data_IF_735867023949
#
_entry.id   IF_735867023949
#
_cell.length_a   1.000
_cell.length_b   1.000
_cell.length_c   1.000
_cell.angle_alpha   90.00
_cell.angle_beta   90.00
_cell.angle_gamma   90.00
#
_symmetry.space_group_name_H-M   'P 1'
#
loop_
_entity.id
_entity.type
_entity.pdbx_description
1 polymer ?
#
# COMPACT_ATOMS: atom_id res chain seq x y z
N UNK A 1 14.01 10.44 -0.55
CA UNK A 1 13.15 10.08 -0.63
C UNK A 1 12.49 9.44 0.77
N UNK A 2 11.04 9.86 1.67
CA UNK A 2 10.30 9.18 2.38
C UNK A 2 8.79 8.99 2.62
N UNK A 3 8.68 7.68 1.44
CA UNK A 3 7.46 6.98 1.48
C UNK A 3 7.39 6.30 2.79
N UNK A 4 5.34 6.59 2.88
CA UNK A 4 5.64 5.04 3.85
C UNK A 4 6.04 4.00 3.63
N UNK A 5 6.37 3.51 2.13
CA UNK A 5 6.99 2.53 1.66
C UNK A 5 8.75 2.53 1.83
N UNK A 6 8.73 3.35 2.34
CA UNK A 6 10.60 3.66 2.66
C UNK A 6 10.74 3.20 3.88
N UNK A 7 10.31 2.29 4.69
CA UNK A 7 10.44 1.14 6.01
C UNK A 7 10.72 0.43 5.47
N UNK A 8 10.54 -0.18 4.08
CA UNK A 8 10.80 -1.60 3.31
C UNK A 8 12.21 -0.94 2.40
N UNK A 9 13.57 -1.58 2.23
CA UNK A 9 14.44 -1.17 1.79
C UNK A 9 14.38 -1.49 -0.27
N UNK A 10 14.83 -0.37 -0.89
CA UNK A 10 14.47 -0.51 -2.52
C UNK A 10 14.55 -1.61 -3.38
N UNK A 11 15.60 -2.31 -2.57
CA UNK A 11 16.60 -4.04 -3.47
C UNK A 11 15.24 -5.24 -2.95
N UNK A 12 14.32 -4.93 -1.72
CA UNK A 12 13.66 -6.00 -1.65
C UNK A 12 11.75 -5.48 -1.86
N UNK A 13 11.29 -4.37 -1.51
CA UNK A 13 10.16 -3.69 -1.55
C UNK A 13 9.65 -4.39 -3.26
N UNK A 14 8.32 -4.82 -2.79
CA UNK A 14 7.80 -5.41 -4.17
C UNK A 14 7.52 -4.12 -4.40
N UNK A 15 7.01 -3.10 -4.27
CA UNK A 15 6.23 -2.29 -4.68
C UNK A 15 7.02 -1.43 -5.39
N UNK A 16 8.47 -1.86 -5.22
CA UNK A 16 9.59 -0.88 -6.49
C UNK A 16 10.06 -2.02 -7.21
N UNK A 17 9.38 -3.43 -7.80
CA UNK A 17 9.65 -3.64 -9.18
C UNK A 17 9.02 -3.50 -10.17
N UNK A 18 9.20 -4.04 -11.60
CA UNK A 18 8.08 -3.63 -12.55
C UNK A 18 7.50 -4.76 -12.43
N UNK A 19 6.18 -5.25 -13.39
CA UNK A 19 5.76 -6.45 -13.78
C UNK A 19 6.96 -7.54 -13.80
N UNK A 20 7.68 -7.38 -14.88
CA UNK A 20 8.63 -8.12 -15.63
C UNK A 20 9.68 -8.45 -14.85
N UNK A 21 9.76 -8.13 -13.61
CA UNK A 21 11.02 -8.15 -12.52
C UNK A 21 11.02 -9.70 -11.82
N UNK A 22 9.00 -9.84 -11.85
CA UNK A 22 8.93 -11.00 -11.57
C UNK A 22 8.87 -12.12 -12.49
N UNK A 23 8.92 -13.42 -11.35
CA UNK A 23 8.95 -14.49 -12.43
C UNK A 23 7.78 -14.90 -12.97
N UNK A 24 8.23 -15.39 -14.40
CA UNK A 24 6.92 -15.77 -15.38
C UNK A 24 6.97 -17.34 -15.54
N UNK A 25 5.98 -17.64 -15.81
CA UNK A 25 6.13 -18.91 -16.15
C UNK A 25 7.33 -19.94 -17.09
N UNK A 26 7.81 -21.14 -16.16
CA UNK A 26 9.07 -21.41 -16.60
C UNK A 26 10.27 -20.79 -16.11
N UNK A 27 10.12 -19.86 -15.73
CA UNK A 27 11.65 -19.14 -14.57
C UNK A 27 11.60 -19.62 -13.54
N UNK A 28 12.62 -19.08 -13.23
CA UNK A 28 13.31 -19.19 -11.53
C UNK A 28 11.99 -19.22 -10.66
N UNK A 29 11.86 -19.44 -10.06
CA UNK A 29 10.83 -19.18 -8.74
C UNK A 29 11.39 -18.09 -7.81
N UNK A 30 10.72 -17.10 -7.14
CA UNK A 30 11.03 -16.03 -6.74
C UNK A 30 11.05 -16.58 -4.76
N UNK A 31 12.28 -17.21 -4.29
CA UNK A 31 11.92 -18.40 -3.33
C UNK A 31 11.52 -17.75 -1.90
N UNK A 32 11.11 -16.36 -1.67
CA UNK A 32 10.07 -15.90 -0.48
C UNK A 32 9.71 -14.37 -0.47
N UNK A 33 8.76 -14.18 -0.34
CA UNK A 33 7.64 -13.26 -0.39
C UNK A 33 7.44 -13.02 1.50
N UNK A 34 7.66 -11.98 1.63
CA UNK A 34 7.45 -11.49 3.52
C UNK A 34 6.37 -10.74 3.50
N UNK A 35 5.06 -10.62 4.05
CA UNK A 35 4.19 -10.07 4.22
C UNK A 35 4.11 -9.85 6.04
N UNK A 36 4.52 -7.99 5.53
CA UNK A 36 4.05 -7.80 7.15
C UNK A 36 2.56 -7.18 7.65
N UNK A 37 2.46 -7.80 8.51
CA UNK A 37 1.57 -7.73 9.32
C UNK A 37 0.96 -6.89 10.81
N UNK A 38 1.19 -5.65 10.81
CA UNK A 38 1.34 -4.51 11.88
C UNK A 38 0.28 -4.18 12.36
N UNK A 39 -0.45 -4.46 13.13
CA UNK A 39 -1.81 -4.35 14.12
C UNK A 39 -1.40 -2.44 14.53
N UNK A 40 -2.32 -1.91 14.01
CA UNK A 40 -2.78 -0.20 14.44
C UNK A 40 -3.19 -0.34 15.77
N UNK A 41 -2.51 -1.36 16.63
CA UNK A 41 -3.68 -1.67 17.87
C UNK A 41 -3.07 -0.62 19.22
N UNK A 42 -4.41 -0.05 19.45
CA UNK A 42 -3.42 0.80 20.93
C UNK A 42 -3.56 0.34 22.24
N UNK A 43 -2.10 -0.07 22.38
CA UNK A 43 -1.57 -0.86 23.50
C UNK A 43 -1.48 0.04 24.60
N UNK A 44 -1.86 1.23 24.61
CA UNK A 44 -1.77 2.31 25.95
C UNK A 44 -2.69 3.92 25.54
N UNK A 45 -2.48 4.34 26.56
CA UNK A 45 -3.08 5.24 26.33
C UNK A 45 -1.63 6.63 25.84
N UNK A 46 -0.20 6.33 26.54
CA UNK A 46 0.52 7.24 26.00
C UNK A 46 1.30 6.80 24.37
N UNK A 47 0.95 5.27 24.15
CA UNK A 47 1.52 4.68 22.71
C UNK A 47 1.34 4.81 21.79
N UNK A 48 1.74 5.51 20.35
CA UNK A 48 1.70 5.65 19.53
C UNK A 48 1.31 5.07 18.89
N UNK A 49 -0.18 4.76 18.34
CA UNK A 49 -0.69 3.52 17.17
C UNK A 49 -0.06 2.79 16.01
N UNK A 50 1.02 3.68 15.75
CA UNK A 50 1.92 2.98 14.64
C UNK A 50 3.13 2.14 15.53
N UNK A 51 3.50 2.35 16.47
CA UNK A 51 4.66 1.83 17.13
C UNK A 51 4.82 0.30 16.49
N UNK A 52 3.86 -0.60 16.82
CA UNK A 52 4.39 -1.83 15.99
C UNK A 52 4.68 -2.05 14.72
N UNK A 53 4.61 -0.79 13.99
CA UNK A 53 4.97 -0.77 12.70
C UNK A 53 6.40 -0.10 12.42
N UNK A 54 6.72 0.90 13.57
CA UNK A 54 8.33 1.53 13.64
C UNK A 54 9.40 0.59 13.77
N UNK A 55 8.61 -0.42 15.10
CA UNK A 55 9.60 -1.32 15.42
C UNK A 55 9.86 -2.45 14.69
N UNK A 56 8.80 -3.11 14.04
CA UNK A 56 8.48 -4.37 13.29
C UNK A 56 9.12 -4.23 11.89
N UNK A 57 9.15 -2.77 11.34
CA UNK A 57 9.84 -2.58 10.21
C UNK A 57 11.27 -2.08 10.00
N UNK A 58 11.96 -1.92 11.33
CA UNK A 58 13.12 -1.90 11.55
C UNK A 58 14.08 -2.96 11.96
N UNK A 59 13.20 -4.51 12.68
CA UNK A 59 13.45 -4.98 12.54
C UNK A 59 13.71 -6.19 11.70
N UNK A 60 12.89 -5.77 10.63
CA UNK A 60 12.58 -6.34 9.54
C UNK A 60 13.42 -5.90 8.26
N UNK A 61 14.01 -4.83 8.20
CA UNK A 61 15.18 -4.21 7.66
C UNK A 61 16.52 -5.00 7.34
N UNK A 62 16.71 -4.73 9.09
CA UNK A 62 17.96 -5.40 9.99
C UNK A 62 17.95 -6.80 9.19
N UNK A 63 17.03 -7.30 9.00
CA UNK A 63 17.05 -8.92 9.18
C UNK A 63 17.43 -9.47 8.09
N UNK A 64 16.24 -8.57 6.90
CA UNK A 64 16.91 -8.64 5.46
C UNK A 64 17.69 -8.60 4.57
N UNK A 65 18.58 -7.01 5.58
CA UNK A 65 19.97 -6.86 4.87
C UNK A 65 20.73 -7.79 4.28
N UNK A 66 20.82 -8.62 4.95
CA UNK A 66 22.30 -10.19 4.06
C UNK A 66 21.58 -10.78 2.66
N UNK A 67 20.06 -10.34 2.64
CA UNK A 67 19.49 -11.22 1.56
C UNK A 67 18.90 -10.10 0.25
N UNK A 68 19.43 -8.79 0.27
CA UNK A 68 19.55 -8.24 -0.85
C UNK A 68 20.04 -8.66 -2.27
N UNK A 69 21.10 -8.99 -2.23
CA UNK A 69 22.24 -8.97 -3.03
C UNK A 69 21.99 -10.09 -4.20
N UNK A 70 21.41 -11.22 -3.73
CA UNK A 70 20.78 -12.36 -4.56
C UNK A 70 19.65 -12.16 -4.83
N UNK A 71 18.82 -11.33 -4.35
CA UNK A 71 17.27 -11.39 -4.74
C UNK A 71 16.11 -12.38 -4.38
N UNK A 72 16.80 -13.27 -3.13
CA UNK A 72 16.02 -14.09 -2.53
C UNK A 72 14.91 -13.87 -2.37
N UNK A 73 14.27 -12.63 -2.01
CA UNK A 73 13.15 -12.51 -0.96
C UNK A 73 12.32 -11.12 -1.90
N UNK A 74 11.50 -11.11 -1.60
CA UNK A 74 10.52 -9.46 -1.82
C UNK A 74 9.45 -9.48 -0.16
N UNK A 75 9.94 -7.80 0.39
CA UNK A 75 9.02 -7.87 1.08
C UNK A 75 7.94 -6.83 0.37
N UNK A 76 6.47 -7.69 0.96
CA UNK A 76 5.08 -6.50 0.43
C UNK A 76 5.17 -5.35 1.10
N UNK A 77 4.35 -4.36 0.51
CA UNK A 77 3.53 -3.41 1.58
C UNK A 77 3.10 -3.83 2.89
N UNK A 78 3.15 -3.26 4.00
CA UNK A 78 2.76 -3.55 5.17
C UNK A 78 0.78 -3.84 5.35
N UNK A 79 0.72 -4.87 5.62
CA UNK A 79 -1.46 -4.52 6.41
C UNK A 79 -1.44 -3.77 7.38
N UNK A 80 -1.50 -2.75 7.45
CA UNK A 80 -1.94 -1.45 8.24
C UNK A 80 -3.00 -2.15 9.64
N UNK A 81 -4.43 -2.82 8.91
CA UNK A 81 -5.27 -2.84 10.07
C UNK A 81 -5.14 -4.08 10.77
N UNK A 82 -5.65 -4.04 11.86
CA UNK A 82 -5.68 -4.94 12.64
C UNK A 82 -6.48 -5.94 12.18
N UNK A 83 -6.41 -7.28 11.98
CA UNK A 83 -6.76 -8.44 12.11
C UNK A 83 -7.63 -8.90 12.96
N UNK A 84 -9.00 -8.62 13.52
CA UNK A 84 -9.72 -8.47 14.50
C UNK A 84 -11.18 -7.19 14.59
N UNK A 85 -12.25 -7.68 14.62
CA UNK A 85 -13.51 -6.73 15.23
C UNK A 85 -12.97 -5.95 16.65
N UNK A 86 -13.20 -5.35 16.88
CA UNK A 86 -12.42 -4.82 18.62
C UNK A 86 -13.44 -3.53 18.72
N UNK A 87 -14.29 -3.57 20.25
CA UNK A 87 -14.81 -2.78 20.61
C UNK A 87 -14.31 -1.29 21.15
N UNK A 88 -12.27 -2.08 21.27
CA UNK A 88 -11.52 -0.63 21.67
C UNK A 88 -10.04 -1.20 21.00
N UNK A 89 -9.78 -0.60 19.69
CA UNK A 89 -8.93 -0.82 18.62
C UNK A 89 -9.67 0.42 17.34
N UNK A 90 -8.43 0.56 16.78
CA UNK A 90 -8.62 1.22 15.40
C UNK A 90 -8.34 0.42 14.41
N UNK A 91 -8.78 0.74 13.13
CA UNK A 91 -8.83 0.38 11.99
C UNK A 91 -8.30 -1.00 11.98
N UNK A 92 -9.86 -1.73 12.47
CA UNK A 92 -9.84 -3.36 12.36
C UNK A 92 -10.45 -3.63 11.62
N UNK A 93 -10.30 -4.94 11.08
CA UNK A 93 -10.95 -5.59 10.13
C UNK A 93 -12.27 -7.14 11.05
N UNK A 94 -13.23 -7.35 10.69
CA UNK A 94 -13.88 -8.23 11.09
C UNK A 94 -13.00 -9.55 10.52
N UNK A 95 -13.56 -10.37 11.48
CA UNK A 95 -12.50 -12.12 10.66
C UNK A 95 -12.35 -12.47 9.31
N UNK A 96 -13.98 -12.41 8.67
CA UNK A 96 -14.17 -12.99 7.52
C UNK A 96 -13.56 -12.25 6.38
N UNK A 97 -13.41 -10.08 6.66
CA UNK A 97 -12.73 -9.48 5.77
C UNK A 97 -11.26 -9.82 5.69
N UNK A 98 -10.79 -9.90 6.93
CA UNK A 98 -9.82 -10.11 7.20
C UNK A 98 -8.82 -11.86 6.18
N UNK A 99 -9.69 -12.46 6.23
CA UNK A 99 -9.58 -14.19 5.81
C UNK A 99 -9.69 -13.61 4.27
N UNK A 100 -10.61 -13.26 3.65
CA UNK A 100 -10.72 -12.53 2.19
C UNK A 100 -9.57 -12.03 1.81
N UNK A 101 -8.82 -11.02 2.56
CA UNK A 101 -7.82 -9.70 2.61
C UNK A 101 -6.90 -10.63 2.53
N UNK A 102 -6.52 -12.00 3.30
CA UNK A 102 -5.08 -12.24 3.38
C UNK A 102 -5.10 -13.42 2.42
N UNK A 103 -5.92 -14.45 1.55
CA UNK A 103 -6.15 -15.02 0.61
C UNK A 103 -6.31 -14.27 -0.72
N UNK A 104 -6.39 -13.01 -0.66
CA UNK A 104 -6.31 -12.06 -1.69
C UNK A 104 -5.36 -11.89 -2.19
N UNK A 105 -4.49 -11.74 -1.06
CA UNK A 105 -3.05 -10.95 -1.23
C UNK A 105 -2.65 -12.38 -1.49
N UNK A 106 -2.56 -13.37 -0.80
CA UNK A 106 -2.01 -14.80 -1.33
C UNK A 106 -2.08 -15.56 -2.63
N UNK A 107 -2.92 -15.26 -3.23
CA UNK A 107 -3.45 -15.53 -4.43
C UNK A 107 -2.22 -15.09 -5.51
N UNK A 108 -2.41 -13.48 -5.27
CA UNK A 108 -1.43 -12.65 -6.39
C UNK A 108 0.06 -13.01 -6.03
N UNK A 109 0.89 -13.21 -4.63
CA UNK A 109 1.89 -13.59 -4.35
C UNK A 109 2.39 -14.77 -5.22
N UNK A 110 1.35 -16.19 -5.45
CA UNK A 110 1.45 -16.84 -5.70
C UNK A 110 1.14 -16.89 -7.25
N UNK A 111 0.99 -15.89 -7.84
CA UNK A 111 0.35 -15.65 -8.91
C UNK A 111 1.92 -14.85 -9.93
N UNK A 112 2.55 -14.21 -8.80
CA UNK A 112 3.50 -13.64 -9.25
C UNK A 112 4.95 -14.51 -9.08
N UNK A 113 4.94 -15.88 -9.44
CA UNK A 113 5.59 -16.69 -9.36
C UNK A 113 6.31 -17.08 -7.67
N UNK A 114 6.12 -16.63 -6.40
CA UNK A 114 6.06 -17.38 -5.30
C UNK A 114 5.96 -18.22 -4.93
N UNK A 115 7.13 -19.12 -4.65
CA UNK A 115 7.01 -20.62 -3.48
C UNK A 115 6.65 -20.61 -2.21
N UNK A 116 7.32 -19.68 -1.39
CA UNK A 116 6.87 -19.26 -0.19
C UNK A 116 6.48 -18.08 0.20
N UNK A 117 5.97 -17.73 1.43
CA UNK A 117 5.07 -17.03 2.26
C UNK A 117 5.23 -16.84 3.39
N UNK A 118 6.10 -15.90 4.01
CA UNK A 118 5.97 -16.06 5.78
C UNK A 118 5.35 -14.46 5.75
N UNK A 119 4.36 -14.83 6.50
CA UNK A 119 3.66 -13.74 7.67
C UNK A 119 4.35 -13.26 8.76
N UNK A 120 4.80 -11.87 8.59
CA UNK A 120 5.57 -11.47 9.71
C UNK A 120 4.75 -10.66 10.46
N UNK A 121 4.39 -10.85 11.77
CA UNK A 121 3.21 -10.09 12.68
C UNK A 121 3.54 -9.46 14.06
N UNK A 122 3.43 -8.02 14.25
CA UNK A 122 3.71 -7.40 14.87
C UNK A 122 2.78 -7.86 16.05
N UNK A 123 1.31 -8.16 15.68
CA UNK A 123 0.39 -7.50 16.37
C UNK A 123 -0.40 -8.76 17.39
N UNK A 124 -0.44 -9.74 18.39
CA UNK A 124 -0.88 -10.64 19.24
C UNK A 124 -2.14 -10.32 18.96
N UNK A 125 -3.25 -9.49 18.65
CA UNK A 125 -4.67 -9.53 18.28
C UNK A 125 -4.61 -10.36 17.10
N UNK A 126 -3.75 -10.08 15.71
CA UNK A 126 -3.98 -10.68 14.58
C UNK A 126 -3.13 -12.10 14.62
N UNK A 127 -2.43 -12.32 15.86
CA UNK A 127 -2.13 -13.56 15.42
C UNK A 127 -2.90 -14.84 14.79
N UNK A 128 -4.25 -15.24 15.65
CA UNK A 128 -4.79 -16.21 14.77
C UNK A 128 -5.25 -15.96 13.80
N UNK A 129 -5.64 -15.47 13.19
CA UNK A 129 -6.20 -14.90 12.12
C UNK A 129 -4.70 -15.02 11.34
N UNK A 130 -3.96 -14.57 11.11
CA UNK A 130 -2.88 -13.96 10.38
C UNK A 130 -2.07 -16.39 10.34
N UNK A 131 -2.21 -16.95 11.54
CA UNK A 131 -1.97 -18.34 11.23
C UNK A 131 -2.76 -19.30 10.75
N UNK A 132 -4.71 -18.72 10.45
CA UNK A 132 -5.58 -19.15 9.95
C UNK A 132 -4.91 -19.31 8.28
N UNK A 133 -5.28 -17.89 8.18
CA UNK A 133 -4.37 -17.65 6.30
C UNK A 133 -3.53 -18.20 5.65
N UNK A 134 -2.46 -18.58 7.15
CA UNK A 134 -1.23 -19.04 6.58
C UNK A 134 -1.29 -20.35 5.99
N UNK A 135 -2.14 -21.49 6.69
CA UNK A 135 -2.52 -23.06 6.64
C UNK A 135 -4.00 -22.73 5.40
N UNK A 136 -4.83 -22.05 5.32
CA UNK A 136 -5.45 -22.10 4.27
C UNK A 136 -4.74 -21.39 2.93
N UNK A 137 -3.97 -20.31 2.86
CA UNK A 137 -3.13 -19.78 1.87
C UNK A 137 -2.35 -21.13 1.33
N UNK A 138 -1.86 -22.37 2.19
CA UNK A 138 -0.94 -23.52 1.67
C UNK A 138 -1.70 -24.66 1.40
N UNK A 139 -3.12 -24.39 1.50
CA UNK A 139 -4.56 -25.79 1.54
C UNK A 139 -4.39 -25.25 -0.18
N UNK A 140 -4.79 -23.97 -0.65
CA UNK A 140 -6.10 -23.40 -1.59
C UNK A 140 -4.81 -23.12 -2.53
N UNK A 141 -3.50 -22.70 -2.75
CA UNK A 141 -2.54 -22.24 -3.35
C UNK A 141 -1.28 -22.80 -3.68
N UNK A 142 -0.64 -23.68 -2.82
CA UNK A 142 0.34 -24.60 -2.66
C UNK A 142 1.57 -24.20 -1.95
N UNK A 143 1.35 -22.61 -1.48
CA UNK A 143 2.61 -22.09 -0.73
C UNK A 143 3.25 -22.64 0.17
N UNK A 144 4.25 -22.65 0.33
CA UNK A 144 5.16 -23.09 1.44
C UNK A 144 4.64 -21.97 2.95
N UNK A 145 4.14 -21.95 3.43
CA UNK A 145 3.70 -20.83 4.50
C UNK A 145 4.14 -20.81 5.69
N UNK A 146 4.62 -19.91 6.24
CA UNK A 146 5.49 -19.91 7.36
C UNK A 146 4.57 -18.43 8.08
N UNK A 147 4.76 -18.50 9.49
CA UNK A 147 3.85 -16.84 10.15
C UNK A 147 5.16 -16.96 11.68
N UNK A 148 5.78 -16.13 11.61
CA UNK A 148 6.56 -15.29 13.14
C UNK A 148 6.21 -14.22 13.25
N UNK A 149 5.99 -14.45 15.03
CA UNK A 149 5.24 -13.72 15.74
C UNK A 149 6.53 -12.42 16.53
N UNK A 150 6.24 -11.12 16.13
CA UNK A 150 7.27 -10.69 16.91
C UNK A 150 7.57 -10.85 18.62
N UNK A 151 6.36 -11.70 19.27
CA UNK A 151 7.05 -11.74 20.21
C UNK A 151 8.20 -12.75 20.25
N UNK A 152 7.83 -14.11 20.25
CA UNK A 152 8.35 -15.02 19.63
C UNK A 152 10.02 -14.60 19.55
N UNK A 153 10.16 -13.38 18.47
CA UNK A 153 11.65 -13.00 18.54
C UNK A 153 12.07 -12.32 19.84
N UNK A 154 11.40 -12.06 20.82
CA UNK A 154 11.39 -11.31 21.74
C UNK A 154 11.35 -9.66 21.92
N UNK A 155 10.22 -9.25 21.03
CA UNK A 155 9.40 -7.91 21.34
C UNK A 155 8.59 -8.16 21.84
N UNK A 156 8.87 -7.67 23.28
CA UNK A 156 7.56 -6.56 23.94
C UNK A 156 7.15 -5.64 23.51
N UNK A 157 6.09 -4.87 23.21
CA UNK A 157 5.60 -3.52 22.72
C UNK A 157 4.46 -3.03 24.09
N UNK A 158 4.89 -3.40 25.18
CA UNK A 158 3.98 -3.01 26.25
C UNK A 158 5.27 -2.44 27.15
N UNK A 159 6.46 -2.66 26.96
CA UNK A 159 7.50 -2.48 28.13
C UNK A 159 8.72 -2.07 26.76
N UNK A 160 9.64 -1.57 27.86
CA UNK A 160 10.99 -0.58 27.12
C UNK A 160 11.28 -1.38 26.10
N UNK A 161 11.13 -1.16 24.76
CA UNK A 161 11.71 -1.82 23.23
C UNK A 161 12.61 -3.24 23.57
N UNK A 162 12.24 -4.19 23.28
CA UNK A 162 12.93 -5.79 23.62
C UNK A 162 14.17 -4.82 22.36
N UNK A 163 15.03 -5.91 22.50
CA UNK A 163 16.42 -5.65 21.79
C UNK A 163 15.67 -5.71 19.82
N UNK A 164 16.07 -4.83 19.57
CA UNK A 164 15.93 -4.48 18.08
C UNK A 164 16.75 -5.28 17.17
N UNK A 165 18.13 -5.58 17.90
CA UNK A 165 18.79 -6.08 17.04
C UNK A 165 18.94 -7.41 17.42
N UNK A 166 18.68 -7.91 18.72
CA UNK A 166 18.66 -9.52 19.00
C UNK A 166 17.58 -10.11 18.07
N UNK A 167 16.64 -9.36 18.14
CA UNK A 167 15.13 -9.66 17.55
C UNK A 167 15.57 -10.12 15.92
N UNK A 168 16.39 -9.05 15.26
CA UNK A 168 16.43 -8.99 13.75
C UNK A 168 17.48 -9.87 13.43
N UNK A 169 18.65 -10.24 14.30
CA UNK A 169 19.51 -11.22 14.20
C UNK A 169 18.50 -12.77 14.72
N UNK A 170 17.00 -12.74 15.24
CA UNK A 170 16.61 -14.09 15.87
C UNK A 170 15.72 -14.19 14.05
N UNK A 171 15.26 -13.22 13.73
CA UNK A 171 14.58 -13.20 12.16
C UNK A 171 15.37 -13.67 10.74
N UNK A 172 16.85 -12.91 10.92
CA UNK A 172 17.53 -13.25 9.97
C UNK A 172 18.00 -15.07 9.40
N UNK A 173 18.24 -15.37 11.07
CA UNK A 173 18.42 -17.17 11.03
C UNK A 173 16.99 -17.67 10.72
N UNK A 174 15.91 -17.38 11.46
CA UNK A 174 14.55 -17.88 10.70
C UNK A 174 14.26 -17.74 8.93
N UNK A 175 14.86 -16.40 8.31
CA UNK A 175 14.88 -16.23 7.24
C UNK A 175 15.63 -17.26 6.05
N UNK A 176 17.15 -17.38 6.93
CA UNK A 176 18.12 -18.47 6.38
C UNK A 176 17.18 -19.57 6.30
N UNK A 177 16.95 -20.33 7.21
CA UNK A 177 16.56 -21.63 7.51
C UNK A 177 14.71 -21.42 6.79
N UNK A 178 14.12 -20.56 6.39
CA UNK A 178 12.98 -20.77 6.20
C UNK A 178 13.59 -20.59 4.26
N UNK A 179 14.35 -19.77 3.84
CA UNK A 179 14.93 -20.00 2.42
C UNK A 179 15.19 -21.33 2.31
N UNK A 180 16.29 -22.19 3.19
CA UNK A 180 16.78 -23.40 3.50
C UNK A 180 15.69 -24.43 3.18
N UNK A 181 14.90 -24.22 4.06
CA UNK A 181 13.80 -25.05 4.18
C UNK A 181 12.86 -25.61 2.73
N UNK A 182 13.10 -26.76 2.44
CA UNK A 182 12.65 -27.91 1.94
C UNK A 182 11.66 -29.14 2.02
N UNK A 183 10.66 -29.21 1.79
CA UNK A 183 10.00 -30.54 1.73
C UNK A 183 11.06 -31.63 1.49
N UNK A 184 10.88 -32.84 1.73
CA UNK A 184 11.74 -34.05 0.98
C UNK A 184 11.31 -34.27 -0.40
N UNK A 185 11.98 -34.75 -0.65
CA UNK A 185 13.19 -36.18 -0.59
C UNK A 185 14.48 -35.89 -0.26
N UNK A 186 15.11 -35.89 0.76
CA UNK A 186 16.60 -36.30 1.02
C UNK A 186 17.63 -35.20 1.05
N UNK A 187 18.23 -34.92 2.62
CA UNK A 187 19.24 -33.88 3.36
C UNK A 187 20.61 -33.94 2.23
N UNK A 188 21.39 -33.09 2.33
CA UNK A 188 22.08 -32.12 3.66
C UNK A 188 22.23 -30.32 3.03
N UNK A 189 22.67 -29.79 3.42
CA UNK A 189 23.75 -29.17 4.71
C UNK A 189 23.78 -28.11 5.17
N UNK A 190 24.98 -27.88 6.24
CA UNK A 190 25.38 -26.71 6.91
C UNK A 190 25.62 -25.48 6.54
N UNK A 191 25.98 -24.18 6.54
CA UNK A 191 26.32 -22.88 6.83
C UNK A 191 27.10 -22.31 7.61
N UNK A 192 28.11 -21.69 7.67
CA UNK A 192 28.60 -21.03 8.55
C UNK A 192 28.48 -19.45 9.12
N UNK A 193 28.80 -18.98 9.82
CA UNK A 193 28.55 -17.85 10.46
C UNK A 193 29.24 -16.35 10.89
N UNK A 194 28.65 -15.15 10.30
CA UNK A 194 29.69 -13.87 10.25
C UNK A 194 28.64 -13.01 11.21
N UNK A 195 29.61 -11.76 11.68
CA UNK A 195 29.07 -10.55 12.69
C UNK A 195 28.65 -9.57 11.63
N UNK A 196 27.91 -8.71 12.59
CA UNK A 196 26.99 -7.64 11.87
C UNK A 196 28.43 -5.83 12.41
N UNK A 197 27.98 -5.26 11.54
CA UNK A 197 28.73 -3.90 12.42
C UNK A 197 27.11 -2.62 12.72
N UNK A 198 27.49 -1.51 13.43
CA UNK A 198 26.50 -0.83 13.69
C UNK A 198 26.74 0.77 13.14
N UNK A 199 25.14 1.44 12.73
CA UNK A 199 25.68 3.03 13.03
C UNK A 199 24.57 2.99 11.50
N UNK A 200 23.38 4.37 11.79
CA UNK A 200 22.56 5.40 12.55
C UNK A 200 21.82 6.29 12.38
N UNK A 201 20.96 6.11 13.26
CA UNK A 201 19.79 7.74 13.35
C UNK A 201 18.63 6.76 12.44
N UNK A 202 17.22 6.33 12.45
CA UNK A 202 16.21 6.29 11.28
C UNK A 202 15.00 6.60 11.98
N UNK A 203 14.85 7.55 11.59
CA UNK A 203 13.26 8.73 12.18
C UNK A 203 12.45 8.67 10.67
N UNK A 204 11.58 8.17 10.31
CA UNK A 204 11.16 7.48 9.08
C UNK A 204 9.89 8.45 8.33
N UNK A 205 10.12 9.71 9.01
CA UNK A 205 8.92 10.77 8.51
C UNK A 205 9.83 12.42 8.56
N UNK A 206 9.27 13.08 7.63
CA UNK A 206 9.35 14.17 8.20
C UNK A 206 8.06 14.77 9.00
N UNK A 207 8.81 15.75 9.81
CA UNK A 207 8.10 15.51 11.42
C UNK A 207 6.57 16.57 11.06
N UNK A 208 6.30 16.94 9.79
CA UNK A 208 5.14 17.82 9.44
C UNK A 208 4.08 16.73 9.40
N UNK A 209 3.97 15.95 8.56
CA UNK A 209 3.74 14.91 8.17
C UNK A 209 3.01 14.05 9.50
N UNK A 210 3.74 14.03 10.33
CA UNK A 210 3.44 13.05 11.88
C UNK A 210 2.79 13.59 12.71
N UNK A 211 2.92 15.49 12.43
CA UNK A 211 1.59 15.96 13.69
C UNK A 211 -0.06 16.02 12.89
N UNK A 212 0.11 15.36 11.94
CA UNK A 212 -1.79 15.22 11.11
C UNK A 212 -1.34 13.58 10.98
N UNK A 213 -0.58 12.66 11.05
CA UNK A 213 -1.29 11.17 10.87
C UNK A 213 -1.37 10.81 11.89
N UNK A 214 -2.72 10.13 11.78
CA UNK A 214 -3.33 9.33 13.14
C UNK A 214 -2.65 8.18 13.70
N UNK A 215 -2.13 7.67 12.65
CA UNK A 215 -1.28 6.29 12.73
C UNK A 215 -0.08 6.84 14.28
N UNK A 216 -0.06 8.24 14.29
CA UNK A 216 1.51 8.40 15.31
C UNK A 216 1.14 8.76 16.11
N UNK A 217 -0.26 9.06 16.57
CA UNK A 217 -1.05 9.42 17.90
C UNK A 217 -1.12 8.22 18.57
N UNK A 218 -0.94 9.04 19.96
CA UNK A 218 -1.27 7.78 21.03
C UNK A 218 -3.06 7.67 20.99
N UNK A 219 -3.31 7.10 22.09
CA UNK A 219 -5.32 6.65 21.72
C UNK A 219 -5.93 7.96 22.52
N UNK A 220 -4.75 8.81 23.36
CA UNK A 220 -5.46 9.94 24.22
C UNK A 220 -5.40 11.14 23.17
N UNK A 221 -4.82 11.21 22.29
CA UNK A 221 -4.98 12.20 21.33
C UNK A 221 -5.53 12.04 19.86
N UNK A 222 -5.57 10.72 19.41
CA UNK A 222 -6.73 10.29 18.66
C UNK A 222 -8.13 10.80 19.41
N UNK A 223 -8.90 10.70 20.58
CA UNK A 223 -10.29 10.65 20.91
C UNK A 223 -9.94 12.44 20.97
N UNK A 224 -8.52 13.20 21.24
CA UNK A 224 -9.24 14.72 21.49
C UNK A 224 -9.35 15.55 19.98
N UNK A 225 -8.21 14.68 18.97
CA UNK A 225 -8.60 15.66 17.57
C UNK A 225 -9.60 15.43 16.72
N UNK A 226 -10.67 14.07 17.31
CA UNK A 226 -11.80 13.86 16.75
C UNK A 226 -12.97 14.64 17.63
N UNK A 227 -12.67 15.71 18.39
CA UNK A 227 -14.26 16.37 19.43
C UNK A 227 -14.45 17.67 18.38
N UNK A 228 -13.58 17.99 17.50
CA UNK A 228 -14.48 19.20 16.59
C UNK A 228 -15.38 18.79 15.59
N UNK A 229 -16.68 19.13 15.30
CA UNK A 229 -17.26 18.71 13.98
C UNK A 229 -16.88 18.94 12.89
N UNK A 230 -16.02 19.88 12.94
CA UNK A 230 -15.21 20.27 11.53
C UNK A 230 -13.89 19.05 11.37
N UNK A 231 -13.56 18.15 12.67
CA UNK A 231 -12.59 17.61 12.32
C UNK A 231 -12.48 16.51 10.86
N UNK A 232 -11.81 16.34 10.41
CA UNK A 232 -12.14 15.77 8.89
C UNK A 232 -10.84 14.80 8.83
N UNK A 233 -11.32 13.51 8.80
CA UNK A 233 -10.71 12.47 8.14
C UNK A 233 -10.05 12.72 7.15
N UNK A 234 -8.83 11.86 6.37
CA UNK A 234 -8.48 11.63 5.13
C UNK A 234 -7.90 10.15 5.53
N UNK A 235 -8.83 9.29 4.85
CA UNK A 235 -8.28 7.71 3.88
C UNK A 235 -7.98 7.83 2.48
N UNK A 236 -6.50 7.54 2.70
CA UNK A 236 -5.89 7.30 1.30
C UNK A 236 -6.12 6.05 1.22
N UNK A 237 -6.61 5.48 -0.10
CA UNK A 237 -6.30 4.26 -0.76
C UNK A 237 -6.11 4.45 -2.20
N UNK A 238 -4.86 3.43 -2.12
CA UNK A 238 -4.40 2.98 -3.57
C UNK A 238 -4.28 1.41 -3.93
N UNK A 239 -3.68 1.17 -4.78
CA UNK A 239 -3.35 -0.43 -5.33
C UNK A 239 -1.98 -0.85 -5.07
N UNK A 240 -1.61 -2.06 -5.53
CA UNK A 240 -0.37 -2.58 -5.98
C UNK A 240 -0.51 -3.01 -7.14
N UNK A 241 -0.01 -2.97 -8.52
CA UNK A 241 -0.51 -3.37 -9.85
C UNK A 241 0.73 -2.64 -10.97
N UNK A 242 0.33 -3.73 -12.02
CA UNK A 242 1.47 -3.07 -12.96
C UNK A 242 1.16 -1.68 -13.46
N UNK A 243 2.31 -1.38 -14.05
CA UNK A 243 2.56 0.00 -14.82
C UNK A 243 3.45 -0.17 -16.01
N UNK A 244 3.23 -1.09 -16.77
CA UNK A 244 4.21 -1.01 -17.96
C UNK A 244 5.08 -1.93 -17.45
N UNK A 245 6.65 -1.42 -18.78
CA UNK A 245 8.08 -2.13 -18.09
C UNK A 245 8.57 -1.25 -17.13
N UNK A 246 8.27 0.52 -17.76
CA UNK A 246 9.15 0.85 -17.36
C UNK A 246 8.74 1.52 -15.74
N UNK A 247 7.75 1.80 -14.82
CA UNK A 247 7.38 2.06 -13.63
C UNK A 247 7.11 0.44 -12.64
N UNK A 248 7.84 0.85 -11.75
CA UNK A 248 7.22 -0.33 -10.35
C UNK A 248 5.71 -0.37 -10.14
N UNK A 249 5.52 -1.73 -9.26
CA UNK A 249 3.90 -2.33 -9.10
C UNK A 249 3.62 -1.24 -8.11
N UNK A 250 4.54 -0.50 -7.57
CA UNK A 250 3.98 0.50 -6.14
C UNK A 250 3.32 2.28 -6.56
N UNK A 251 3.24 2.78 -7.89
CA UNK A 251 2.99 3.81 -8.60
C UNK A 251 2.10 4.86 -7.76
N UNK A 252 0.69 3.90 -7.65
CA UNK A 252 -0.55 4.77 -6.82
C UNK A 252 -0.35 5.01 -5.37
N UNK A 253 0.38 3.90 -4.99
CA UNK A 253 0.64 4.09 -2.98
C UNK A 253 1.43 5.17 -3.15
N UNK A 254 3.01 5.11 -3.91
CA UNK A 254 3.41 6.23 -4.04
C UNK A 254 2.84 7.88 -4.35
N UNK A 255 2.46 7.86 -5.44
CA UNK A 255 1.89 9.20 -5.62
C UNK A 255 0.94 9.44 -5.23
N UNK A 256 0.02 8.40 -4.64
CA UNK A 256 -0.85 8.84 -3.72
C UNK A 256 -0.67 9.48 -2.28
N UNK A 257 0.93 9.55 -2.05
CA UNK A 257 1.34 9.85 -0.86
C UNK A 257 2.17 10.87 -0.83
N UNK A 258 2.68 10.99 -2.09
CA UNK A 258 3.42 12.13 -2.45
C UNK A 258 2.07 13.22 -2.94
N UNK A 259 0.89 12.84 -3.09
CA UNK A 259 0.58 14.20 -3.63
C UNK A 259 -0.27 14.84 -2.39
N UNK A 260 -0.43 13.55 -1.40
CA UNK A 260 -1.02 14.12 0.20
C UNK A 260 -0.48 14.83 1.05
N UNK A 261 0.75 14.43 1.01
CA UNK A 261 1.94 15.13 1.61
C UNK A 261 2.10 16.58 1.29
N UNK A 262 2.25 16.69 -0.16
CA UNK A 262 2.16 18.30 -0.60
C UNK A 262 0.98 18.89 -0.41
N UNK A 263 -0.35 18.40 -0.35
CA UNK A 263 -1.48 18.79 0.09
C UNK A 263 -1.34 19.38 1.37
N UNK A 264 -0.73 18.23 2.55
CA UNK A 264 -0.82 18.59 4.02
C UNK A 264 0.31 19.66 4.31
N UNK A 265 1.23 19.57 3.64
CA UNK A 265 2.36 20.65 3.55
C UNK A 265 1.84 21.78 3.59
N UNK A 266 0.75 22.63 2.92
CA UNK A 266 0.10 23.13 2.93
C UNK A 266 -0.97 23.74 3.43
N UNK A 267 -1.93 23.13 4.34
CA UNK A 267 -2.64 22.89 5.44
C UNK A 267 -2.31 24.13 6.71
N UNK A 268 -2.84 24.49 6.79
CA UNK A 268 -2.72 25.56 8.46
C UNK A 268 -2.61 24.70 9.46
N UNK A 269 -1.57 24.84 10.20
CA UNK A 269 -1.29 23.89 11.29
C UNK A 269 -2.16 24.13 12.55
N UNK A 270 -3.35 24.25 12.34
CA UNK A 270 -4.57 24.48 13.36
C UNK A 270 -5.86 23.85 12.93
N UNK A 271 -5.97 23.88 11.69
CA UNK A 271 -7.02 23.39 10.39
C UNK A 271 -7.32 21.54 11.30
N UNK A 272 -8.26 21.07 11.56
CA UNK A 272 -8.26 19.93 12.40
C UNK A 272 -8.43 18.48 11.01
N UNK A 273 -7.35 18.66 9.76
CA UNK A 273 -6.96 18.34 9.07
C UNK A 273 -5.96 16.68 9.19
N UNK A 274 -6.72 15.50 9.20
CA UNK A 274 -5.75 14.09 9.80
C UNK A 274 -5.87 13.38 8.93
N UNK A 275 -4.66 12.58 8.24
CA UNK A 275 -4.27 11.57 7.66
C UNK A 275 -4.65 10.28 8.26
N UNK A 276 -5.26 9.06 8.08
CA UNK A 276 -5.49 8.03 8.48
C UNK A 276 -4.19 7.10 8.06
N UNK A 277 -4.01 6.00 8.33
CA UNK A 277 -3.29 4.90 7.83
C UNK A 277 -3.72 4.37 6.53
N UNK A 278 -3.33 4.09 5.58
CA UNK A 278 -3.70 3.94 4.49
C UNK A 278 -4.01 2.43 3.86
N UNK A 279 -4.81 2.61 3.05
CA UNK A 279 -5.27 1.32 2.41
C UNK A 279 -4.37 0.79 1.04
N UNK A 280 -3.56 0.46 0.91
CA UNK A 280 -2.61 0.03 0.37
C UNK A 280 -3.01 -1.09 -0.99
N UNK A 281 -3.72 -1.56 -0.75
CA UNK A 281 -3.70 -2.41 -1.38
C UNK A 281 -5.95 -2.43 -1.87
N UNK A 282 -5.47 -2.20 -3.10
CA UNK A 282 -7.10 -1.50 -4.32
C UNK A 282 -7.62 -2.73 -4.97
N UNK A 283 -8.57 -2.93 -5.68
CA UNK A 283 -9.16 -3.28 -6.57
C UNK A 283 -8.56 -3.22 -7.88
N UNK A 284 -7.99 -4.40 -8.41
CA UNK A 284 -6.91 -4.14 -9.30
C UNK A 284 -7.31 -5.52 -10.24
N UNK A 285 -8.65 -5.85 -10.33
CA UNK A 285 -8.69 -6.94 -11.27
C UNK A 285 -8.77 -6.96 -13.08
N UNK A 286 -8.85 -5.50 -13.44
CA UNK A 286 -8.15 -5.33 -14.98
C UNK A 286 -6.57 -5.29 -15.40
N UNK A 287 -5.87 -5.71 -13.95
CA UNK A 287 -4.66 -5.84 -14.43
C UNK A 287 -4.18 -7.26 -13.97
N UNK A 288 -5.39 -8.04 -14.16
CA UNK A 288 -5.19 -9.75 -13.81
C UNK A 288 -4.49 -10.10 -14.77
N UNK A 289 -3.44 -11.04 -14.00
CA UNK A 289 -2.45 -11.83 -14.95
C UNK A 289 -0.97 -11.22 -14.94
N UNK A 290 -1.03 -9.75 -15.02
CA UNK A 290 0.24 -9.17 -14.75
C UNK A 290 1.31 -9.49 -13.26
N UNK A 291 1.75 -10.41 -13.35
CA UNK A 291 2.81 -10.51 -11.59
C UNK A 291 3.26 -8.92 -11.05
N UNK A 292 3.21 -9.24 -9.72
CA UNK A 292 3.35 -8.70 -8.84
C UNK A 292 2.16 -7.20 -8.54
N UNK A 293 0.82 -7.71 -9.13
CA UNK A 293 -0.29 -7.14 -9.08
C UNK A 293 -0.61 -7.73 -7.74
N UNK A 294 -1.55 -7.16 -6.57
CA UNK A 294 -1.63 -7.98 -5.56
C UNK A 294 -2.89 -6.98 -4.86
N UNK A 295 -4.12 -7.61 -6.00
CA UNK A 295 -5.54 -6.85 -6.04
C UNK A 295 -6.43 -7.72 -5.12
N UNK A 296 -7.08 -6.66 -3.79
CA UNK A 296 -8.44 -7.27 -3.12
C UNK A 296 -9.28 -7.36 -3.99
N UNK A 297 -10.65 -8.24 -3.69
CA UNK A 297 -12.05 -7.88 -4.12
C UNK A 297 -12.42 -7.01 -3.95
N UNK A 298 -13.57 -6.29 -4.42
CA UNK A 298 -14.84 -5.25 -4.32
C UNK A 298 -15.20 -5.65 -2.84
N UNK A 299 -15.75 -6.49 -2.33
CA UNK A 299 -16.37 -7.01 -1.33
C UNK A 299 -15.62 -6.68 -0.66
N UNK A 300 -14.28 -7.19 -0.35
CA UNK A 300 -13.08 -7.02 0.53
C UNK A 300 -12.57 -5.49 0.91
N UNK A 301 -12.33 -4.82 -0.28
CA UNK A 301 -12.13 -3.57 -0.35
C UNK A 301 -13.31 -2.18 0.19
N UNK A 302 -14.96 -2.49 -0.15
CA UNK A 302 -15.93 -2.20 0.53
C UNK A 302 -15.93 -2.37 2.09
N UNK A 303 -15.74 -3.25 2.49
CA UNK A 303 -16.31 -3.98 3.88
C UNK A 303 -14.73 -2.97 4.62
N UNK A 304 -13.34 -3.61 4.31
CA UNK A 304 -12.36 -2.24 4.78
C UNK A 304 -12.66 -1.06 4.47
N UNK A 305 -13.18 0.11 3.81
CA UNK A 305 -13.49 1.15 4.08
C UNK A 305 -14.37 1.38 4.56
N UNK A 306 -15.73 0.35 4.62
CA UNK A 306 -16.74 0.37 5.96
C UNK A 306 -16.22 0.31 7.22
N UNK A 307 -14.93 -0.34 7.42
CA UNK A 307 -14.89 -0.68 8.81
C UNK A 307 -14.04 0.48 9.30
N UNK A 308 -12.82 0.81 8.61
CA UNK A 308 -11.90 2.43 8.74
C UNK A 308 -12.89 3.34 9.08
N UNK A 309 -14.44 3.58 8.22
CA UNK A 309 -15.12 4.81 8.44
C UNK A 309 -16.03 4.33 9.87
N UNK A 310 -16.02 3.12 10.06
CA UNK A 310 -17.02 3.09 11.45
C UNK A 310 -16.25 3.17 12.91
N UNK A 311 -14.61 3.13 12.59
CA UNK A 311 -13.84 3.18 13.76
C UNK A 311 -13.48 4.83 13.82
N UNK A 312 -13.48 4.88 13.13
CA UNK A 312 -13.32 6.69 12.45
C UNK A 312 -14.92 7.43 13.38
N UNK A 313 -15.86 7.12 12.87
CA UNK A 313 -16.76 7.26 13.59
C UNK A 313 -17.27 6.97 15.14
N UNK A 314 -16.59 5.98 15.78
CA UNK A 314 -16.97 5.65 16.81
C UNK A 314 -15.58 6.86 17.58
N UNK A 315 -14.43 7.18 17.06
CA UNK A 315 -13.40 8.18 17.64
C UNK A 315 -14.09 9.62 17.72
N UNK A 316 -15.13 9.75 17.02
CA UNK A 316 -16.19 11.59 16.99
C UNK A 316 -15.86 11.94 15.65
N UNK A 317 -15.49 11.55 14.33
CA UNK A 317 -15.30 12.43 13.18
C UNK A 317 -16.15 11.88 12.46
N UNK A 318 -17.14 13.13 11.83
CA UNK A 318 -17.76 12.94 11.35
C UNK A 318 -17.65 13.82 9.34
N UNK A 319 -16.62 14.03 9.32
CA UNK A 319 -15.97 14.42 8.02
C UNK A 319 -15.34 13.06 7.52
N UNK A 320 -15.50 12.57 6.26
CA UNK A 320 -14.29 11.50 5.84
C UNK A 320 -14.33 12.12 4.32
N UNK A 321 -12.66 12.30 4.11
CA UNK A 321 -12.20 12.58 2.78
C UNK A 321 -11.90 11.09 2.36
N UNK A 322 -11.88 10.55 0.82
CA UNK A 322 -11.62 9.14 0.86
C UNK A 322 -10.48 10.21 -0.22
N UNK A 323 -9.28 9.98 -0.84
CA UNK A 323 -8.21 10.23 -1.81
C UNK A 323 -8.25 8.95 -2.46
N UNK A 324 -8.32 8.74 -3.63
CA UNK A 324 -7.93 8.09 -4.28
C UNK A 324 -7.18 7.77 -5.37
N UNK A 325 -5.95 7.67 -5.67
CA UNK A 325 -4.89 7.31 -7.19
C UNK A 325 -5.29 6.12 -7.82
N UNK A 326 -6.01 4.60 -7.86
CA UNK A 326 -6.63 3.70 -8.64
C UNK A 326 -7.65 4.10 -9.18
N UNK A 327 -7.12 3.98 -10.86
CA UNK A 327 -8.47 3.87 -11.27
C UNK A 327 -9.91 2.64 -11.00
N UNK A 328 -9.79 1.72 -10.66
CA UNK A 328 -10.50 0.35 -10.04
C UNK A 328 -11.21 0.59 -8.90
N UNK A 329 -10.67 0.88 -8.04
CA UNK A 329 -11.08 1.68 -7.24
C UNK A 329 -12.88 2.30 -6.91
N UNK A 330 -12.55 3.34 -7.93
CA UNK A 330 -13.46 4.35 -8.19
C UNK A 330 -14.95 3.82 -7.89
N UNK A 331 -15.37 2.73 -8.39
CA UNK A 331 -17.29 2.40 -8.31
C UNK A 331 -16.91 2.06 -6.98
N UNK A 332 -16.33 1.20 -6.39
CA UNK A 332 -16.62 0.37 -4.78
C UNK A 332 -16.85 1.50 -4.14
N UNK A 333 -15.43 2.76 -4.08
CA UNK A 333 -15.67 3.96 -3.31
C UNK A 333 -16.93 4.29 -2.98
N UNK A 334 -17.67 4.70 -4.74
CA UNK A 334 -18.43 5.62 -4.88
C UNK A 334 -19.81 5.12 -4.16
N UNK A 335 -20.04 3.83 -4.65
CA UNK A 335 -20.97 3.14 -3.56
C UNK A 335 -21.03 3.19 -2.33
N UNK A 336 -19.40 3.17 -1.89
CA UNK A 336 -19.22 2.86 -0.09
C UNK A 336 -19.87 4.37 0.42
N UNK A 337 -19.05 5.42 0.14
CA UNK A 337 -19.61 6.40 0.30
C UNK A 337 -20.93 6.52 0.73
N UNK A 338 -22.01 6.41 -0.19
CA UNK A 338 -22.79 6.56 0.50
C UNK A 338 -24.02 5.57 1.59
N UNK A 339 -22.99 4.64 1.40
CA UNK A 339 -23.53 3.47 2.84
C UNK A 339 -22.64 4.11 3.72
N UNK A 340 -21.63 4.81 4.12
CA UNK A 340 -21.12 5.20 4.96
C UNK A 340 -22.01 6.48 5.40
N UNK A 341 -22.30 7.17 4.49
CA UNK A 341 -23.46 8.01 4.86
C UNK A 341 -24.45 7.95 5.52
N UNK A 342 -25.09 6.85 5.02
CA UNK A 342 -26.37 6.13 5.35
C UNK A 342 -26.13 5.78 6.90
N UNK A 343 -25.67 4.67 6.67
CA UNK A 343 -25.24 3.62 7.95
C UNK A 343 -24.77 4.26 9.24
N UNK A 344 -23.80 5.01 8.97
CA UNK A 344 -23.15 5.60 9.82
C UNK A 344 -23.10 7.04 10.12
N UNK A 345 -23.91 8.10 9.16
CA UNK A 345 -24.15 9.14 9.36
C UNK A 345 -22.69 10.37 9.30
N UNK A 346 -21.91 9.63 8.53
CA UNK A 346 -20.70 10.41 8.35
C UNK A 346 -20.46 11.36 7.25
N UNK A 347 -20.43 12.35 6.82
CA UNK A 347 -20.36 13.34 5.64
C UNK A 347 -19.24 13.13 4.77
N UNK A 348 -19.40 11.60 3.52
CA UNK A 348 -18.26 11.27 3.11
C UNK A 348 -17.89 11.45 1.59
N UNK A 349 -17.00 11.54 1.18
CA UNK A 349 -16.50 12.41 0.28
C UNK A 349 -14.97 11.70 -0.62
N UNK A 350 -15.22 11.59 -1.97
CA UNK A 350 -14.16 11.21 -2.28
C UNK A 350 -13.34 12.34 -3.39
N UNK A 351 -12.47 12.54 -2.89
CA UNK A 351 -11.69 13.66 -2.81
C UNK A 351 -10.65 13.27 -4.48
N UNK A 352 -10.33 14.01 -6.01
CA UNK A 352 -9.50 13.95 -6.50
C UNK A 352 -8.90 15.52 -6.35
N UNK A 353 -7.39 15.84 -6.47
CA UNK A 353 -7.00 16.67 -6.84
C UNK A 353 -7.67 18.13 -7.64
N UNK A 354 -7.74 17.33 -8.64
CA UNK A 354 -8.78 18.21 -9.72
C UNK A 354 -8.26 19.19 -10.86
N UNK A 355 -6.78 18.80 -10.70
CA UNK A 355 -5.66 18.81 -11.58
C UNK A 355 -5.99 18.90 -12.77
N UNK A 356 -5.95 19.37 -13.84
CA UNK A 356 -5.94 19.35 -15.51
C UNK A 356 -4.52 19.78 -16.26
N UNK A 357 -3.49 18.33 -16.23
CA UNK A 357 -2.23 19.28 -17.07
C UNK A 357 -2.68 19.34 -18.58
N UNK A 358 -1.65 20.20 -19.22
CA UNK A 358 -1.74 20.18 -20.81
C UNK A 358 -0.62 19.25 -20.74
N UNK A 359 -1.07 18.62 -21.78
CA UNK A 359 -0.66 17.37 -22.28
C UNK A 359 -1.13 17.56 -23.58
N UNK A 360 -0.24 16.38 -24.45
CA UNK A 360 -1.30 16.14 -26.26
C UNK A 360 -2.60 15.65 -25.68
N UNK A 361 -2.91 16.17 -26.88
CA UNK A 361 -4.50 15.62 -27.24
C UNK A 361 -4.88 14.13 -27.32
N UNK A 362 -3.75 13.38 -27.80
CA UNK A 362 -4.11 11.99 -28.20
C UNK A 362 -3.96 11.20 -26.29
N UNK A 363 -2.99 12.19 -24.91
CA UNK A 363 -3.21 12.08 -24.31
C UNK A 363 -4.36 11.96 -23.33
N UNK A 364 -4.78 13.60 -23.43
CA UNK A 364 -5.48 14.17 -23.23
C UNK A 364 -7.01 12.91 -23.26
N UNK A 365 -7.21 12.65 -24.76
CA UNK A 365 -8.36 11.53 -25.20
C UNK A 365 -8.07 10.36 -24.30
N UNK A 366 -6.70 9.53 -24.43
CA UNK A 366 -6.51 7.93 -24.14
C UNK A 366 -5.20 7.67 -23.10
N UNK A 367 -4.91 8.45 -22.89
CA UNK A 367 -3.90 8.11 -21.86
C UNK A 367 -5.03 8.15 -20.85
N UNK A 368 -4.11 7.14 -19.88
CA UNK A 368 -5.65 6.41 -18.72
C UNK A 368 -3.91 5.11 -17.65
N UNK A 369 -2.59 4.67 -17.79
CA UNK A 369 -2.51 4.10 -17.16
C UNK A 369 -0.53 3.81 -17.33
N UNK A 370 -0.05 3.87 -16.77
CA UNK A 370 1.19 4.53 -16.87
C UNK A 370 1.79 5.42 -17.87
N UNK A 371 0.64 6.48 -17.84
CA UNK A 371 1.34 7.11 -18.83
C UNK A 371 1.46 8.07 -18.47
N UNK A 372 1.86 9.35 -19.15
CA UNK A 372 3.08 10.63 -19.22
C UNK A 372 2.17 11.47 -18.18
N UNK A 373 1.44 11.28 -17.58
CA UNK A 373 1.10 11.89 -15.90
C UNK A 373 2.11 11.28 -15.10
N UNK A 374 1.72 9.77 -14.62
CA UNK A 374 2.27 9.01 -13.76
C UNK A 374 4.02 9.00 -14.05
N UNK A 375 4.24 8.81 -15.02
CA UNK A 375 5.17 8.39 -15.32
C UNK A 375 6.12 10.26 -14.86
N UNK A 376 5.67 11.04 -15.47
CA UNK A 376 6.46 12.16 -14.94
C UNK A 376 6.41 12.60 -13.07
N UNK A 377 5.17 11.99 -12.32
CA UNK A 377 5.24 12.34 -11.12
C UNK A 377 5.99 11.42 -10.54
N UNK A 378 6.00 10.07 -11.25
CA UNK A 378 7.18 9.52 -10.47
C UNK A 378 8.88 10.01 -10.88
N UNK A 379 9.07 10.30 -12.13
CA UNK A 379 10.13 10.95 -12.11
C UNK A 379 10.54 11.90 -11.21
N UNK A 380 9.69 12.61 -10.43
CA UNK A 380 9.86 13.31 -9.49
C UNK A 380 9.78 13.07 -8.17
N UNK A 381 9.06 12.10 -8.20
CA UNK A 381 9.36 11.44 -6.70
C UNK A 381 10.21 10.68 -6.25
N UNK A 382 10.28 9.36 -7.26
CA UNK A 382 11.20 8.24 -7.43
C UNK A 382 11.97 7.81 -8.39
N UNK A 383 12.89 8.91 -8.97
CA UNK A 383 13.64 8.55 -10.16
C UNK A 383 14.49 7.23 -10.40
N UNK A 384 14.75 6.94 -9.36
CA UNK A 384 15.40 5.26 -8.96
C UNK A 384 14.55 4.39 -9.00
N UNK A 385 13.20 4.62 -9.00
CA UNK A 385 12.75 3.52 -9.78
C UNK A 385 11.86 3.53 -11.29
N UNK A 386 12.01 4.40 -11.96
CA UNK A 386 11.75 5.05 -13.36
C UNK A 386 13.26 4.57 -14.47
N UNK A 387 12.28 2.93 -15.08
CA UNK A 387 13.54 2.66 -16.16
C UNK A 387 12.90 3.13 -17.88
N UNK A 388 13.02 4.56 -18.05
CA UNK A 388 12.48 5.34 -18.79
C UNK A 388 12.78 4.72 -20.10
N UNK A 389 14.04 4.25 -20.23
CA UNK A 389 15.12 2.79 -21.52
C UNK A 389 13.87 2.11 -21.79
N UNK A 390 12.97 1.66 -20.81
CA UNK A 390 11.70 0.56 -21.17
C UNK A 390 10.73 1.13 -21.40
N UNK A 391 10.15 2.63 -21.25
CA UNK A 391 8.97 2.95 -21.67
C UNK A 391 8.73 2.91 -23.27
N UNK A 392 7.12 2.60 -23.41
CA UNK A 392 6.91 2.45 -24.39
C UNK A 392 5.16 2.96 -24.58
N UNK A 393 4.88 3.00 -26.04
CA UNK A 393 3.77 4.30 -26.27
C UNK A 393 2.89 3.73 -26.76
N UNK A 394 1.37 3.08 -25.87
CA UNK A 394 0.70 2.20 -26.58
C UNK A 394 -0.90 2.94 -26.28
N UNK A 395 -2.29 2.80 -26.85
CA UNK A 395 -3.14 3.67 -26.43
C UNK A 395 -3.90 2.37 -27.17
N UNK A 396 -5.51 2.51 -26.40
CA UNK A 396 -6.19 1.60 -26.86
C UNK A 396 -7.12 2.33 -28.35
N UNK A 397 -6.89 2.96 -28.71
CA UNK A 397 -7.49 4.23 -29.67
C UNK A 397 -7.12 5.27 -30.11
N UNK A 398 -7.14 6.08 -31.14
CA UNK A 398 -7.15 7.12 -31.31
C UNK A 398 -7.49 8.78 -30.64
N UNK A 399 -7.45 9.79 -31.03
CA UNK A 399 -8.03 10.97 -30.68
C UNK A 399 -9.24 11.01 -31.34
N UNK A 400 -9.18 10.93 -32.65
CA UNK A 400 -10.04 10.52 -33.91
C UNK A 400 -11.40 9.63 -33.61
N UNK A 401 -10.98 8.84 -33.09
CA UNK A 401 -12.26 7.65 -32.89
C UNK A 401 -13.62 8.45 -32.28
N UNK A 402 -14.56 8.10 -33.29
CA UNK A 402 -15.92 8.52 -32.89
C UNK A 402 -16.51 7.47 -31.81
N UNK A 403 -16.20 6.60 -31.47
CA UNK A 403 -16.50 5.74 -30.85
C UNK A 403 -17.33 6.03 -28.95
N UNK A 404 -18.50 5.86 -29.04
CA UNK A 404 -19.11 5.91 -28.03
C UNK A 404 -18.87 5.17 -26.98
N UNK A 405 -18.00 3.59 -27.40
CA UNK A 405 -17.84 2.86 -26.81
C UNK A 405 -16.60 2.80 -26.07
N UNK A 406 -16.23 3.25 -24.61
CA UNK A 406 -14.40 3.30 -24.49
C UNK A 406 -14.53 2.39 -23.20
N UNK A 407 -13.00 2.30 -22.84
CA UNK A 407 -13.20 1.72 -21.51
C UNK A 407 -13.49 2.45 -20.03
N UNK A 408 -13.46 3.51 -20.79
CA UNK A 408 -13.96 4.69 -19.35
C UNK A 408 -14.64 6.14 -19.92
N UNK A 409 -15.60 7.08 -18.90
CA UNK A 409 -15.71 8.22 -19.18
C UNK A 409 -16.37 8.53 -20.56
N UNK A 410 -17.59 7.77 -21.11
CA UNK A 410 -17.99 7.62 -22.48
C UNK A 410 -19.14 6.82 -21.85
N UNK A 411 -20.37 7.47 -23.08
CA UNK A 411 -21.77 6.43 -23.26
C UNK A 411 -22.02 5.46 -23.21
N UNK A 412 -21.13 4.47 -23.49
CA UNK A 412 -20.78 3.45 -22.93
C UNK A 412 -19.66 2.73 -22.49
N UNK A 413 -19.50 1.98 -21.76
CA UNK A 413 -18.19 1.52 -21.02
C UNK A 413 -18.54 -0.07 -20.99
N UNK A 414 -17.57 -0.96 -21.19
CA UNK A 414 -17.30 -2.02 -21.47
C UNK A 414 -16.44 -2.41 -20.33
N UNK A 415 -16.79 -4.04 -19.92
CA UNK A 415 -16.00 -4.64 -19.22
C UNK A 415 -14.23 -4.91 -19.92
N UNK A 416 -13.03 -4.39 -19.74
CA UNK A 416 -11.88 -4.52 -20.20
C UNK A 416 -10.69 -4.90 -18.96
N UNK A 417 -9.53 -6.12 -19.26
CA UNK A 417 -8.78 -6.40 -19.40
C UNK A 417 -7.73 -5.30 -19.57
N UNK A 418 -6.58 -5.23 -18.78
CA UNK A 418 -5.49 -4.31 -19.73
C UNK A 418 -4.86 -5.48 -20.57
N UNK A 419 -5.03 -6.50 -20.65
CA UNK A 419 -4.08 -7.73 -21.44
C UNK A 419 -4.94 -7.72 -22.51
N UNK A 420 -6.02 -7.21 -22.84
CA UNK A 420 -7.09 -6.97 -24.06
C UNK A 420 -6.83 -5.66 -24.84
N UNK A 421 -6.45 -5.06 -24.38
CA UNK A 421 -6.46 -3.40 -24.43
C UNK A 421 -4.59 -3.17 -24.80
N UNK A 422 -3.60 -3.77 -24.27
CA UNK A 422 -2.61 -3.52 -24.06
C UNK A 422 -1.31 -4.66 -24.23
N UNK A 423 -0.38 -4.60 -24.32
CA UNK A 423 1.08 -6.10 -24.32
C UNK A 423 1.43 -5.75 -23.55
N UNK A 424 2.03 -4.42 -23.22
CA UNK A 424 3.08 -3.86 -22.49
C UNK A 424 2.67 -3.61 -21.00
N UNK A 425 0.99 -3.65 -20.84
CA UNK A 425 0.44 -2.99 -19.61
C UNK A 425 0.51 -0.98 -19.79
N UNK A 426 1.12 -0.49 -21.00
CA UNK A 426 0.64 0.65 -20.94
C UNK A 426 -0.38 1.08 -21.82
N UNK A 427 -1.23 2.35 -20.95
CA UNK A 427 -2.21 3.14 -21.86
C UNK A 427 -2.11 4.39 -21.55
N UNK A 428 -1.03 4.79 -22.84
CA UNK A 428 -0.87 6.02 -22.92
C UNK A 428 0.66 6.10 -23.60
N UNK A 429 1.00 7.59 -23.43
CA UNK A 429 2.56 8.13 -23.89
C UNK A 429 3.84 8.28 -22.84
N UNK A 430 3.95 7.56 -22.28
CA UNK A 430 5.26 7.88 -21.19
C UNK A 430 6.72 8.38 -21.97
N UNK A 431 7.08 8.34 -23.01
CA UNK A 431 8.12 8.87 -23.61
C UNK A 431 8.05 10.44 -23.33
N UNK A 432 6.97 10.91 -23.38
CA UNK A 432 6.82 12.20 -23.08
C UNK A 432 7.16 12.76 -21.85
N UNK A 433 7.60 11.76 -20.72
CA UNK A 433 7.10 12.10 -19.22
C UNK A 433 8.67 12.77 -18.92
N UNK A 434 8.25 13.84 -18.15
CA UNK A 434 9.94 15.17 -17.38
C UNK A 434 9.89 15.08 -16.07
N UNK A 435 10.78 14.83 -15.42
CA UNK A 435 10.80 15.38 -13.85
C UNK A 435 10.41 16.36 -13.47
N UNK A 436 10.53 17.59 -14.48
CA UNK A 436 10.11 18.90 -14.21
C UNK A 436 8.65 19.33 -13.97
N UNK A 437 8.11 18.39 -15.31
CA UNK A 437 6.82 18.16 -15.33
C UNK A 437 6.17 17.88 -13.93
N UNK A 438 6.65 16.77 -13.38
CA UNK A 438 5.92 15.83 -12.42
C UNK A 438 6.55 16.83 -11.21
N UNK A 439 7.51 17.72 -11.00
CA UNK A 439 7.49 18.83 -9.98
C UNK A 439 7.03 19.51 -9.65
N UNK A 440 6.04 20.09 -10.81
CA UNK A 440 5.22 21.48 -11.26
C UNK A 440 3.95 20.90 -10.73
N UNK A 441 2.82 20.04 -11.49
CA UNK A 441 2.11 18.84 -11.69
C UNK A 441 1.86 18.63 -9.88
N UNK A 442 2.71 18.30 -9.47
CA UNK A 442 2.91 17.65 -8.02
C UNK A 442 2.56 19.21 -6.78
N UNK A 443 3.31 19.99 -7.53
CA UNK A 443 2.72 20.60 -6.30
C UNK A 443 1.33 21.48 -6.88
N UNK A 444 1.26 22.29 -8.33
CA UNK A 444 -0.19 22.30 -8.29
C UNK A 444 -1.27 21.64 -8.34
N UNK A 445 -1.38 20.36 -8.30
CA UNK A 445 -2.46 19.54 -7.75
C UNK A 445 -2.36 18.95 -5.97
N UNK A 446 -1.13 19.60 -5.28
CA UNK A 446 -1.27 19.41 -3.73
C UNK A 446 -1.86 20.28 -3.37
N UNK A 447 -1.65 21.85 -3.76
CA UNK A 447 -2.27 22.91 -3.92
C UNK A 447 -3.73 23.19 -3.62
N UNK A 448 -3.93 22.56 -5.02
CA UNK A 448 -5.54 22.11 -5.07
C UNK A 448 -6.18 21.09 -3.96
N UNK A 449 -5.39 20.38 -4.12
CA UNK A 449 -6.23 19.05 -2.62
C UNK A 449 -6.08 19.47 -1.57
N UNK A 450 -5.44 20.52 -1.23
CA UNK A 450 -5.43 21.45 0.02
C UNK A 450 -6.57 22.30 0.20
N UNK A 451 -6.52 22.74 -0.94
CA UNK A 451 -7.98 23.93 -0.89
C UNK A 451 -9.15 22.60 -0.83
N UNK A 452 -9.16 21.61 -1.59
CA UNK A 452 -10.40 21.12 -1.48
C UNK A 452 -10.78 20.08 0.24
N UNK A 453 -9.51 19.91 0.91
CA UNK A 453 -9.49 19.35 1.97
C UNK A 453 -10.10 20.41 3.14
N UNK A 454 -9.42 21.66 2.73
CA UNK A 454 -10.29 23.06 3.66
C UNK A 454 -11.56 23.26 3.15
N UNK A 455 -12.24 23.41 2.26
CA UNK A 455 -13.13 23.70 1.89
C UNK A 455 -14.21 22.35 2.26
N UNK A 456 -13.98 21.25 2.46
CA UNK A 456 -14.91 20.22 3.08
C UNK A 456 -15.36 20.26 4.23
N UNK A 457 -13.49 20.48 5.20
CA UNK A 457 -13.74 20.74 6.31
C UNK A 457 -14.75 21.33 6.68
N UNK A 458 -14.91 22.99 6.17
CA UNK A 458 -16.00 23.93 6.86
C UNK A 458 -17.10 24.21 6.41
N UNK A 459 -17.58 22.51 5.29
CA UNK A 459 -18.89 22.52 4.49
C UNK A 459 -19.42 23.41 3.64
N UNK A 460 -18.14 24.02 2.85
CA UNK A 460 -18.43 25.09 1.61
C UNK A 460 -18.01 24.50 0.44
#
# INVERSE_FOLDING_TARGET
MHSWLANTDPETAWAHFAWPDFPVSGSAPLPLAILPLHGFAGRGEDTPVDAEELIGARVLRAATAPFKANGSLRILPPVRQVLAERRSGFFGLDPETACDFLMNLSRGVRDSGCTKLLFFNTSAVSAPLAATAALDARAEFGLQTYVVQAADLGLDFNHPAGDVHAAAKRLQGLISEILAHRCPPGTPAQVPAIQAGDKQDDAPFPLRFRNRYLGSFTASRLRACAGSADALAILPVAAIEQHGHHLPVGVDAILGQALLAAALDTVPADAPIFAAPPLLYGKSIEHAGFAGTLSIDGKTLRRSVLSIARDLGRLGFRRLAVTNFHGGNIHVLDMTLREIREDLGIEAVRLRAGYQPEMDPQELAWGMHADEWETSLMLACAPECVHMEKAVREYPAHVDDPGLLRPEKSAAIFGWLTRDLSNSGVLGDPTRADADKGRRWLAEGGALLSRRLLDFARGS
#
